data_IF_824213310247
#
_entry.id   IF_824213310247
#
_cell.length_a   1.000
_cell.length_b   1.000
_cell.length_c   1.000
_cell.angle_alpha   90.00
_cell.angle_beta   90.00
_cell.angle_gamma   90.00
#
_symmetry.space_group_name_H-M   'P 1'
#
loop_
_entity.id
_entity.type
_entity.pdbx_description
1 polymer ?
#
# COMPACT_ATOMS: atom_id res chain seq x y z
N UNK A 1 26.52 34.22 -24.52
CA UNK A 1 25.90 33.84 -22.87
C UNK A 1 27.44 32.89 -22.39
N UNK A 2 27.92 33.78 -20.94
CA UNK A 2 29.30 33.34 -20.52
C UNK A 2 29.09 31.58 -20.19
N UNK A 3 30.32 31.27 -20.96
CA UNK A 3 30.28 29.56 -21.09
C UNK A 3 30.67 29.19 -19.58
N UNK A 4 30.53 29.84 -18.57
CA UNK A 4 31.01 29.88 -16.73
C UNK A 4 29.36 29.71 -16.42
N UNK A 5 28.78 30.37 -16.96
CA UNK A 5 27.33 30.29 -16.35
C UNK A 5 26.12 29.46 -16.96
N UNK A 6 26.79 29.25 -17.89
CA UNK A 6 26.07 27.85 -18.73
C UNK A 6 26.08 26.46 -18.57
N UNK A 7 28.00 26.54 -17.45
CA UNK A 7 28.17 25.08 -16.99
C UNK A 7 27.94 24.86 -15.61
N UNK A 8 27.30 25.86 -14.81
CA UNK A 8 27.00 25.99 -13.64
C UNK A 8 25.31 25.40 -13.26
N UNK A 9 24.93 26.15 -14.06
CA UNK A 9 23.38 26.36 -14.30
C UNK A 9 23.15 24.77 -15.13
N UNK A 10 23.85 24.00 -15.81
CA UNK A 10 23.53 22.76 -16.10
C UNK A 10 24.20 21.82 -14.97
N UNK A 11 25.01 22.23 -14.23
CA UNK A 11 25.51 21.11 -12.78
C UNK A 11 24.38 21.22 -11.61
N UNK A 12 23.84 22.45 -11.78
CA UNK A 12 22.52 22.88 -10.77
C UNK A 12 21.27 21.63 -11.29
N UNK A 13 21.06 21.80 -12.37
CA UNK A 13 19.65 21.09 -12.83
C UNK A 13 20.21 19.61 -12.84
N UNK A 14 21.51 19.17 -13.24
CA UNK A 14 21.63 17.58 -12.97
C UNK A 14 21.90 17.37 -11.53
N UNK A 15 22.16 18.30 -10.77
CA UNK A 15 22.19 17.64 -9.73
C UNK A 15 20.71 18.02 -8.98
N UNK A 16 19.92 18.85 -9.33
CA UNK A 16 18.53 18.99 -8.77
C UNK A 16 17.91 17.25 -9.47
N UNK A 17 17.66 17.66 -10.86
CA UNK A 17 17.93 16.25 -11.30
C UNK A 17 18.08 14.77 -10.70
N UNK A 18 19.48 14.16 -10.69
CA UNK A 18 19.40 13.02 -9.75
C UNK A 18 19.18 13.30 -8.29
N UNK A 19 18.81 14.26 -7.58
CA UNK A 19 17.92 14.36 -6.18
C UNK A 19 16.72 13.95 -6.62
N UNK A 20 15.93 14.64 -7.66
CA UNK A 20 14.64 14.27 -7.73
C UNK A 20 14.11 13.09 -8.11
N UNK A 21 15.21 12.45 -8.93
CA UNK A 21 14.99 10.84 -9.26
C UNK A 21 15.68 9.97 -8.12
N UNK A 22 16.21 10.20 -7.21
CA UNK A 22 16.10 9.53 -6.02
C UNK A 22 15.67 9.48 -4.63
N UNK A 23 14.81 10.61 -4.91
CA UNK A 23 13.88 10.94 -3.86
C UNK A 23 12.68 11.36 -3.64
N UNK A 24 12.27 10.70 -5.09
CA UNK A 24 10.61 11.16 -5.47
C UNK A 24 9.43 9.95 -5.02
N UNK A 25 10.11 8.77 -4.34
CA UNK A 25 9.24 8.16 -4.04
C UNK A 25 7.88 7.70 -4.96
N UNK A 26 8.79 7.58 -6.30
CA UNK A 26 8.08 7.13 -7.43
C UNK A 26 7.00 8.02 -7.84
N UNK A 27 6.98 9.16 -7.49
CA UNK A 27 5.15 9.68 -7.17
C UNK A 27 4.20 9.37 -6.75
N UNK A 28 4.30 7.91 -7.02
CA UNK A 28 2.72 7.12 -6.41
C UNK A 28 1.77 8.00 -5.49
N UNK A 29 0.87 7.94 -5.76
CA UNK A 29 -0.53 8.75 -5.17
C UNK A 29 -0.42 8.22 -3.32
N UNK A 30 0.04 6.83 -3.11
CA UNK A 30 0.07 5.67 -1.96
C UNK A 30 1.31 6.00 -1.33
N UNK A 31 2.30 7.15 -1.72
CA UNK A 31 3.55 7.13 -1.11
C UNK A 31 3.67 8.11 -0.01
N UNK A 32 2.61 9.02 0.03
CA UNK A 32 2.48 9.84 1.42
C UNK A 32 1.79 8.43 2.11
N UNK A 33 2.49 7.42 2.34
CA UNK A 33 1.78 6.33 4.03
C UNK A 33 3.38 7.17 4.97
N UNK A 34 2.36 7.57 6.25
CA UNK A 34 2.99 7.82 7.53
C UNK A 34 3.61 7.12 7.97
N UNK A 35 3.59 6.01 7.79
CA UNK A 35 4.13 4.75 8.32
C UNK A 35 5.12 4.20 7.25
N UNK A 36 5.72 4.79 6.60
CA UNK A 36 6.62 4.48 5.50
C UNK A 36 8.18 3.97 5.84
N UNK A 37 8.57 3.28 6.51
CA UNK A 37 9.79 2.74 6.46
C UNK A 37 10.57 2.17 5.36
N UNK A 38 11.61 2.66 5.34
CA UNK A 38 12.70 2.44 4.33
C UNK A 38 13.12 0.80 4.21
N UNK A 39 13.69 0.46 5.21
CA UNK A 39 13.94 -1.32 5.25
C UNK A 39 12.82 -1.92 4.55
N UNK A 40 11.71 -2.02 5.15
CA UNK A 40 10.26 -2.49 4.94
C UNK A 40 10.37 -2.33 3.00
N UNK A 41 10.32 -0.72 2.75
CA UNK A 41 10.49 -0.72 1.82
C UNK A 41 11.22 -1.47 0.80
N UNK A 42 12.58 -1.44 1.02
CA UNK A 42 13.60 -2.22 0.30
C UNK A 42 13.22 -3.69 0.66
N UNK A 43 12.68 -4.29 1.11
CA UNK A 43 12.14 -5.66 1.15
C UNK A 43 11.25 -5.48 0.25
N UNK A 44 10.21 -4.68 -0.33
CA UNK A 44 9.21 -5.10 -1.34
C UNK A 44 9.44 -4.73 -2.58
N UNK A 45 10.90 -4.68 -2.91
CA UNK A 45 11.64 -4.78 -4.52
C UNK A 45 11.81 -6.11 -4.91
N UNK A 46 11.37 -6.94 -4.04
CA UNK A 46 12.06 -8.38 -4.02
C UNK A 46 10.63 -8.90 -5.11
N UNK A 47 10.26 -8.65 -5.90
CA UNK A 47 8.50 -8.86 -6.57
C UNK A 47 7.55 -9.29 -5.77
N UNK A 48 6.74 -9.97 -7.04
CA UNK A 48 5.18 -10.38 -6.05
C UNK A 48 5.28 -11.07 -4.38
N UNK A 49 4.76 -10.97 -3.41
CA UNK A 49 5.06 -11.52 -2.11
C UNK A 49 3.93 -12.87 -2.31
N UNK A 50 4.10 -14.16 -3.02
CA UNK A 50 3.18 -15.07 -3.15
C UNK A 50 3.13 -15.72 -1.83
N UNK A 51 2.33 -15.23 -1.05
CA UNK A 51 1.90 -15.42 0.46
C UNK A 51 1.37 -17.10 0.36
N UNK A 52 1.54 -17.81 1.46
CA UNK A 52 1.27 -19.35 1.66
C UNK A 52 -0.60 -19.01 2.55
N UNK A 53 -1.56 -19.92 1.97
CA UNK A 53 -2.63 -19.69 2.74
C UNK A 53 -2.59 -19.31 4.41
N UNK A 54 -1.89 -20.08 4.74
CA UNK A 54 -1.74 -19.67 6.23
C UNK A 54 -1.47 -18.49 6.06
N UNK A 55 -0.60 -17.50 6.04
CA UNK A 55 -0.42 -16.31 5.97
C UNK A 55 -1.09 -15.46 5.14
N UNK A 56 -1.72 -15.36 4.20
CA UNK A 56 -3.17 -15.23 3.70
C UNK A 56 -4.15 -14.65 4.97
N UNK A 57 -4.48 -16.31 6.03
CA UNK A 57 -5.53 -16.23 6.72
C UNK A 57 -4.92 -15.19 8.47
N UNK A 58 -3.42 -15.56 8.10
CA UNK A 58 -2.94 -14.89 9.78
C UNK A 58 -2.80 -13.15 9.28
N UNK A 59 -2.65 -12.32 8.37
CA UNK A 59 -3.09 -10.92 7.98
C UNK A 59 -3.97 -10.72 7.72
N UNK A 60 -4.84 -11.54 7.43
CA UNK A 60 -6.30 -11.29 7.20
C UNK A 60 -7.12 -11.37 8.94
N UNK A 61 -6.48 -12.14 9.81
CA UNK A 61 -7.22 -11.93 11.06
C UNK A 61 -6.49 -10.50 11.89
N UNK A 62 -5.69 -10.37 11.51
CA UNK A 62 -5.14 -9.33 12.01
C UNK A 62 -5.73 -8.01 11.50
N UNK A 63 -5.97 -7.65 9.76
CA UNK A 63 -6.77 -6.87 9.69
C UNK A 63 -8.34 -6.68 9.98
N UNK A 64 -8.62 -7.71 10.44
CA UNK A 64 -9.94 -8.18 10.99
C UNK A 64 -10.50 -7.17 12.36
N UNK A 65 -9.56 -7.19 13.28
CA UNK A 65 -9.41 -6.25 14.04
C UNK A 65 -10.05 -5.11 14.09
N UNK A 66 -9.79 -4.51 12.77
CA UNK A 66 -10.26 -2.78 12.74
C UNK A 66 -12.02 -3.45 12.39
N UNK A 67 -12.28 -4.56 11.71
CA UNK A 67 -13.59 -4.52 11.15
C UNK A 67 -14.68 -4.88 12.33
N UNK A 68 -13.76 -5.53 13.70
CA UNK A 68 -14.60 -6.13 14.11
C UNK A 68 -15.37 -5.33 15.29
N UNK A 69 -15.35 -3.96 15.08
CA UNK A 69 -16.12 -3.04 15.63
C UNK A 69 -17.21 -2.93 14.96
N UNK A 70 -17.46 -3.24 13.78
CA UNK A 70 -18.85 -2.92 13.22
C UNK A 70 -19.60 -4.32 12.78
N UNK A 71 -19.09 -5.22 12.27
CA UNK A 71 -18.91 -6.72 12.03
C UNK A 71 -19.10 -7.41 13.06
N UNK A 72 -18.84 -7.24 14.36
CA UNK A 72 -18.62 -8.29 15.34
C UNK A 72 -17.27 -9.31 15.42
N UNK A 73 -16.65 -9.99 16.38
CA UNK A 73 -16.04 -10.88 16.15
C UNK A 73 -16.59 -12.23 15.52
N UNK A 74 -17.83 -12.38 15.71
CA UNK A 74 -18.33 -13.23 14.75
C UNK A 74 -18.34 -13.00 13.58
N UNK A 75 -18.52 -11.74 12.99
CA UNK A 75 -18.87 -11.49 11.84
C UNK A 75 -19.99 -11.63 10.98
N UNK A 76 -21.13 -11.93 12.23
CA UNK A 76 -22.36 -10.95 12.00
C UNK A 76 -23.18 -10.03 11.82
N UNK A 77 -22.50 -9.32 12.44
CA UNK A 77 -22.52 -7.68 12.09
C UNK A 77 -24.05 -7.50 13.50
N UNK A 78 -25.00 -6.29 13.25
CA UNK A 78 -25.88 -6.06 13.99
C UNK A 78 -26.85 -5.89 12.55
N UNK A 79 -27.84 -6.73 12.94
CA UNK A 79 -29.09 -7.11 12.30
C UNK A 79 -29.79 -5.85 11.10
N UNK A 80 -30.21 -5.07 10.68
CA UNK A 80 -30.52 -3.55 10.25
C UNK A 80 -29.79 -2.57 9.98
N UNK A 81 -28.72 -2.96 10.87
CA UNK A 81 -27.35 -1.52 10.70
C UNK A 81 -26.14 -2.11 10.14
N UNK A 82 -25.56 -3.29 10.41
CA UNK A 82 -24.05 -3.71 10.10
C UNK A 82 -24.32 -4.97 9.42
N UNK A 83 -24.25 -5.20 8.09
CA UNK A 83 -24.28 -6.55 6.96
C UNK A 83 -23.39 -8.04 7.95
N UNK A 84 -24.31 -9.09 7.66
CA UNK A 84 -22.63 -10.20 7.99
C UNK A 84 -21.92 -10.14 6.52
N UNK A 85 -20.54 -10.59 7.67
CA UNK A 85 -19.43 -11.11 6.54
C UNK A 85 -19.29 -12.34 6.63
N UNK A 86 -19.74 -13.27 7.52
CA UNK A 86 -19.62 -14.59 7.77
C UNK A 86 -20.54 -15.02 6.99
N UNK A 87 -20.66 -15.64 5.70
CA UNK A 87 -21.20 -16.78 4.95
C UNK A 87 -22.06 -15.69 4.04
N UNK A 88 -21.68 -14.02 3.97
CA UNK A 88 -22.40 -13.43 3.12
C UNK A 88 -21.68 -13.46 1.53
N UNK A 89 -22.38 -13.62 0.78
CA UNK A 89 -22.20 -13.34 -0.91
C UNK A 89 -21.23 -12.68 -1.47
N UNK A 90 -20.60 -11.92 -0.96
CA UNK A 90 -19.37 -10.88 -1.21
C UNK A 90 -18.27 -11.29 -0.38
N UNK A 91 -18.17 -12.58 0.40
CA UNK A 91 -17.03 -13.11 0.81
C UNK A 91 -16.95 -14.20 0.11
N UNK A 92 -17.87 -15.19 0.15
CA UNK A 92 -18.22 -16.04 -0.86
C UNK A 92 -18.25 -16.39 -2.01
N UNK A 93 -18.56 -15.23 -2.24
CA UNK A 93 -19.02 -15.43 -4.09
C UNK A 93 -17.50 -15.38 -4.95
N UNK A 94 -17.86 -14.90 -6.24
CA UNK A 94 -16.76 -14.93 -6.85
C UNK A 94 -15.62 -14.02 -6.81
N UNK A 95 -14.12 -14.81 -7.08
CA UNK A 95 -12.55 -13.88 -6.77
C UNK A 95 -12.74 -12.84 -7.28
N UNK A 96 -13.18 -12.68 -8.50
CA UNK A 96 -13.34 -11.83 -9.87
C UNK A 96 -14.06 -10.50 -9.04
N UNK A 97 -14.89 -10.62 -8.16
CA UNK A 97 -15.72 -9.81 -7.18
C UNK A 97 -14.60 -8.79 -6.45
N UNK A 98 -13.75 -10.03 -5.42
CA UNK A 98 -12.59 -9.75 -4.71
C UNK A 98 -11.63 -9.19 -5.21
N UNK A 99 -11.34 -8.00 -5.59
CA UNK A 99 -10.06 -7.33 -6.39
C UNK A 99 -8.83 -7.16 -5.45
#
# INVERSE_FOLDING_TARGET
MPLFLLGFISAMIFVCSVYVVHYRGDFDPLVYDERYDAEAAKALTSGPKVYTPEQILAKGKQAYTTCVACHQTSGLGVAGVYPPLAGSEWVTGSEERLI
#
